data_IF_052189841606
#
_entry.id   IF_052189841606
#
_cell.length_a   1.000
_cell.length_b   1.000
_cell.length_c   1.000
_cell.angle_alpha   90.00
_cell.angle_beta   90.00
_cell.angle_gamma   90.00
#
_symmetry.space_group_name_H-M   'P 1'
#
loop_
_entity.id
_entity.type
_entity.pdbx_description
1 polymer ?
#
# COMPACT_ATOMS: atom_id res chain seq x y z
N UNK A 1 4.72 17.88 6.37
CA UNK A 1 6.67 17.30 6.14
C UNK A 1 6.28 16.93 4.29
N UNK A 2 5.13 17.63 4.17
CA UNK A 2 4.69 17.14 2.63
C UNK A 2 4.92 15.54 2.30
N UNK A 3 5.34 14.87 2.77
CA UNK A 3 5.63 13.32 2.47
C UNK A 3 4.07 12.11 2.18
N UNK A 4 3.15 12.72 2.93
CA UNK A 4 2.24 11.98 2.47
C UNK A 4 1.49 11.99 1.02
N UNK A 5 1.47 13.39 1.30
CA UNK A 5 1.17 13.95 -0.08
C UNK A 5 1.59 13.73 -1.17
N UNK A 6 2.82 13.06 -1.00
CA UNK A 6 3.59 13.07 -2.19
C UNK A 6 3.66 11.60 -3.00
N UNK A 7 3.03 10.70 -1.79
CA UNK A 7 2.06 9.64 -2.94
C UNK A 7 1.07 9.20 -2.72
N UNK A 8 0.17 10.63 -1.99
CA UNK A 8 -1.42 10.24 -1.66
C UNK A 8 -1.87 10.70 -2.58
N UNK A 9 -1.88 11.98 -3.11
CA UNK A 9 -1.96 12.60 -4.38
C UNK A 9 -1.84 11.97 -5.62
N UNK A 10 -0.96 11.27 -6.11
CA UNK A 10 -0.81 10.68 -7.25
C UNK A 10 -1.72 8.69 -7.10
N UNK A 11 -1.96 8.60 -6.22
CA UNK A 11 -2.47 7.40 -5.57
C UNK A 11 -3.68 8.00 -5.78
N UNK A 12 -4.46 8.93 -5.32
CA UNK A 12 -5.79 9.15 -5.95
C UNK A 12 -6.37 9.41 -7.32
N UNK A 13 -5.57 9.94 -7.84
CA UNK A 13 -5.54 10.60 -9.58
C UNK A 13 -5.56 8.53 -10.25
N UNK A 14 -4.38 7.92 -10.09
CA UNK A 14 -4.35 6.81 -10.56
C UNK A 14 -5.73 5.74 -10.21
N UNK A 15 -6.78 6.18 -8.77
CA UNK A 15 -7.68 5.63 -8.35
C UNK A 15 -9.51 6.01 -9.37
N UNK A 16 -8.69 7.09 -9.21
CA UNK A 16 -10.07 7.64 -10.33
C UNK A 16 -9.86 7.36 -11.85
N UNK A 17 -8.59 7.13 -12.15
CA UNK A 17 -8.80 6.93 -13.44
C UNK A 17 -8.97 5.40 -13.99
N UNK A 18 -8.24 4.25 -12.84
CA UNK A 18 -9.05 3.40 -12.87
C UNK A 18 -10.20 2.83 -12.98
N UNK A 19 -11.07 3.93 -11.79
CA UNK A 19 -12.45 3.63 -11.74
C UNK A 19 -13.28 3.61 -13.02
N UNK A 20 -12.56 5.03 -13.60
CA UNK A 20 -13.23 5.48 -15.23
C UNK A 20 -13.39 4.50 -16.41
N UNK A 21 -11.76 3.35 -15.91
CA UNK A 21 -11.86 2.53 -16.62
C UNK A 21 -12.57 0.95 -16.32
N UNK A 22 -13.14 1.47 -15.08
CA UNK A 22 -14.00 0.07 -14.60
C UNK A 22 -13.19 -1.06 -13.68
N UNK A 23 -12.43 -0.57 -13.73
CA UNK A 23 -11.54 -1.42 -12.96
C UNK A 23 -11.69 -1.78 -11.08
N UNK A 24 -12.14 -2.78 -10.86
CA UNK A 24 -12.10 -2.73 -9.40
C UNK A 24 -10.63 -3.82 -8.99
N UNK A 25 -11.73 -4.03 -7.35
CA UNK A 25 -10.01 -4.22 -6.82
C UNK A 25 -9.52 -2.87 -5.88
N UNK A 26 -8.26 -3.36 -5.37
CA UNK A 26 -7.69 -2.73 -4.47
C UNK A 26 -6.55 -2.00 -5.30
N UNK A 27 -6.15 -0.65 -5.45
CA UNK A 27 -5.30 -0.16 -6.16
C UNK A 27 -4.16 0.07 -5.40
N UNK A 28 -4.28 0.57 -3.97
CA UNK A 28 -2.64 0.80 -3.39
C UNK A 28 -2.77 0.22 -2.03
N UNK A 29 -1.83 -0.40 -1.47
CA UNK A 29 -1.75 -0.74 -0.18
C UNK A 29 -0.63 0.43 0.65
N UNK A 30 -1.25 0.53 1.89
CA UNK A 30 -0.51 1.30 2.37
C UNK A 30 0.31 0.89 3.88
N UNK A 31 1.82 0.95 3.89
CA UNK A 31 2.15 -0.06 5.12
C UNK A 31 2.17 1.01 6.40
N UNK A 32 2.27 1.02 7.65
CA UNK A 32 2.67 1.68 8.87
C UNK A 32 3.07 0.84 9.73
N UNK A 33 4.43 1.80 10.67
CA UNK A 33 5.33 0.90 11.24
C UNK A 33 4.48 0.64 12.48
N UNK A 34 3.08 1.59 13.41
CA UNK A 34 2.42 1.85 13.82
C UNK A 34 1.23 1.81 13.81
N UNK A 35 0.25 1.29 14.34
CA UNK A 35 -1.56 1.74 14.57
C UNK A 35 -1.44 3.35 15.23
N UNK A 36 -1.07 3.86 15.67
CA UNK A 36 -1.16 5.09 16.02
C UNK A 36 -1.41 6.25 14.69
N UNK A 37 -0.38 6.02 13.65
CA UNK A 37 0.18 6.68 12.21
C UNK A 37 -0.89 6.32 11.78
N UNK A 38 -0.89 4.78 11.31
CA UNK A 38 -2.35 4.47 10.75
C UNK A 38 -3.68 5.03 10.93
N UNK A 39 -3.87 4.79 12.07
CA UNK A 39 -5.14 5.35 12.50
C UNK A 39 -5.46 7.49 12.03
N UNK A 40 -4.08 7.99 12.49
CA UNK A 40 -4.07 9.58 12.11
C UNK A 40 -4.27 9.39 10.85
N UNK A 41 -3.54 8.81 10.21
CA UNK A 41 -3.52 8.83 8.14
C UNK A 41 -5.47 8.51 7.96
N UNK A 42 -5.72 7.14 8.52
CA UNK A 42 -6.96 7.05 8.15
C UNK A 42 -7.98 8.05 8.25
N UNK A 43 -7.84 9.04 9.57
CA UNK A 43 -8.64 9.76 9.89
C UNK A 43 -8.76 10.94 8.91
N UNK A 44 -7.47 11.40 8.68
CA UNK A 44 -7.05 12.14 7.90
C UNK A 44 -6.98 11.92 5.81
N UNK A 45 -7.27 10.74 5.67
CA UNK A 45 -8.01 10.29 4.27
C UNK A 45 -8.97 10.49 4.39
N UNK A 46 -10.16 9.69 5.07
CA UNK A 46 -11.40 9.97 5.34
C UNK A 46 -12.11 11.88 5.22
N UNK A 47 -11.40 12.87 5.37
CA UNK A 47 -11.68 13.88 5.87
C UNK A 47 -11.45 14.17 3.99
N UNK A 48 -10.42 14.07 3.71
CA UNK A 48 -9.91 14.34 2.34
C UNK A 48 -10.98 13.59 0.81
N UNK A 49 -11.48 12.40 1.54
CA UNK A 49 -12.56 11.72 0.86
C UNK A 49 -13.97 12.18 0.66
N UNK A 50 -13.95 12.85 1.78
CA UNK A 50 -15.55 13.45 2.15
C UNK A 50 -15.92 14.77 1.82
N UNK A 51 -14.69 15.41 1.86
CA UNK A 51 -14.59 17.12 1.74
C UNK A 51 -14.63 17.50 0.07
N UNK A 52 -14.46 16.04 -0.70
CA UNK A 52 -13.96 17.06 -1.83
C UNK A 52 -15.17 15.92 -3.30
N UNK A 53 -15.89 16.33 -3.55
CA UNK A 53 -17.28 15.85 -4.70
C UNK A 53 -16.69 15.04 -5.41
N UNK A 54 -15.11 15.41 -6.23
CA UNK A 54 -14.63 14.36 -7.39
C UNK A 54 -13.77 13.48 -6.90
N UNK A 55 -13.87 13.12 -5.48
CA UNK A 55 -13.18 12.07 -5.00
C UNK A 55 -14.59 10.89 -4.78
N UNK A 56 -15.77 10.89 -4.81
CA UNK A 56 -16.94 10.74 -4.78
C UNK A 56 -17.14 9.21 -5.24
N UNK A 57 -16.84 8.05 -3.79
CA UNK A 57 -16.64 6.84 -4.72
C UNK A 57 -15.58 6.09 -4.42
N UNK A 58 -14.60 7.23 -4.22
CA UNK A 58 -13.06 6.34 -3.89
C UNK A 58 -13.24 5.75 -2.52
N UNK A 59 -13.23 4.33 -2.57
CA UNK A 59 -13.41 3.97 -1.27
C UNK A 59 -12.05 3.45 -0.46
N UNK A 60 -11.79 3.69 0.68
CA UNK A 60 -10.67 3.40 1.44
C UNK A 60 -10.67 2.66 2.53
N UNK A 61 -9.75 1.85 3.29
CA UNK A 61 -10.35 0.94 4.32
C UNK A 61 -8.88 0.98 5.03
N UNK A 62 -9.32 0.47 6.88
CA UNK A 62 -7.90 0.62 7.55
C UNK A 62 -8.47 -0.96 8.40
N UNK A 63 -7.16 -1.46 8.49
CA UNK A 63 -7.27 -3.27 8.97
C UNK A 63 -5.90 -3.35 9.54
N UNK A 64 -6.41 -2.45 11.30
CA UNK A 64 -4.86 -2.78 12.06
C UNK A 64 -5.21 -3.54 13.20
N UNK A 65 -5.95 -4.72 13.26
CA UNK A 65 -6.14 -5.67 14.30
C UNK A 65 -7.18 -5.26 15.56
N UNK A 66 -7.04 -4.13 15.42
CA UNK A 66 -7.54 -3.22 16.57
C UNK A 66 -8.96 -2.97 16.85
N UNK A 67 -9.51 -3.28 17.85
CA UNK A 67 -11.43 -3.17 17.64
C UNK A 67 -11.75 -1.76 18.19
N UNK A 68 -12.70 -1.74 17.11
CA UNK A 68 -13.02 -0.26 17.13
C UNK A 68 -14.62 -0.05 16.01
N UNK A 69 -15.08 0.85 15.96
CA UNK A 69 -16.45 1.20 15.54
C UNK A 69 -16.81 0.31 14.12
N UNK A 70 -17.38 -0.51 13.55
CA UNK A 70 -18.18 -1.30 12.96
C UNK A 70 -18.25 -0.18 11.41
N UNK A 71 -17.08 0.12 10.52
CA UNK A 71 -18.15 0.85 9.45
C UNK A 71 -17.81 -0.03 8.56
N UNK A 72 -19.03 0.57 7.25
CA UNK A 72 -18.77 -0.90 5.89
C UNK A 72 -18.75 0.43 4.62
N UNK A 73 -19.00 1.89 5.30
CA UNK A 73 -18.53 3.24 3.97
C UNK A 73 -17.43 3.89 5.05
N UNK A 74 -17.00 4.69 3.49
CA UNK A 74 -16.19 5.93 4.04
C UNK A 74 -16.93 6.97 4.59
N UNK A 75 -16.92 7.63 5.61
CA UNK A 75 -17.79 8.73 6.13
C UNK A 75 -17.12 9.84 6.65
N UNK A 76 -17.17 10.96 6.67
CA UNK A 76 -16.40 12.19 7.94
C UNK A 76 -16.29 11.14 9.10
N UNK A 77 -17.05 10.26 9.74
CA UNK A 77 -16.42 9.72 11.19
C UNK A 77 -15.06 8.50 10.91
N UNK A 78 -14.53 8.28 9.23
CA UNK A 78 -13.77 7.43 9.14
C UNK A 78 -13.95 6.78 8.13
N UNK A 79 -12.95 5.75 7.44
CA UNK A 79 -12.40 4.65 6.88
C UNK A 79 -13.43 2.95 7.22
N UNK A 80 -13.63 2.37 6.06
CA UNK A 80 -14.40 1.33 6.08
C UNK A 80 -13.08 0.43 7.42
N UNK A 81 -13.89 -0.50 8.38
CA UNK A 81 -13.57 -1.38 9.26
C UNK A 81 -13.81 -2.68 9.05
N UNK A 82 -14.86 -2.61 8.83
CA UNK A 82 -15.58 -4.22 8.80
C UNK A 82 -15.26 -5.24 7.90
N UNK A 83 -14.65 -6.20 8.28
CA UNK A 83 -13.59 -7.21 7.58
C UNK A 83 -14.30 -8.18 6.64
N UNK A 84 -15.83 -8.24 6.87
CA UNK A 84 -16.15 -8.64 6.04
C UNK A 84 -16.65 -8.13 4.78
N UNK A 85 -16.75 -6.97 4.84
CA UNK A 85 -16.91 -5.68 3.62
C UNK A 85 -15.47 -5.72 2.66
N UNK A 86 -14.62 -5.92 3.86
CA UNK A 86 -13.11 -5.71 3.08
C UNK A 86 -12.86 -6.63 2.33
N UNK A 87 -13.65 -8.30 2.92
CA UNK A 87 -13.36 -8.88 1.92
C UNK A 87 -13.78 -9.36 0.80
N UNK A 88 -15.41 -9.08 1.04
CA UNK A 88 -16.63 -9.12 -0.80
C UNK A 88 -16.16 -7.98 -1.38
N UNK A 89 -15.99 -7.02 -1.18
CA UNK A 89 -15.54 -5.51 -2.05
C UNK A 89 -14.29 -5.12 -1.74
N UNK A 90 -12.63 -5.65 -1.92
CA UNK A 90 -11.71 -4.86 -1.40
C UNK A 90 -10.80 -3.62 -2.03
N UNK A 91 -11.25 -2.57 -0.56
CA UNK A 91 -11.17 -1.03 -0.84
C UNK A 91 -10.35 -0.83 -1.97
N UNK A 92 -10.35 0.40 -2.77
CA UNK A 92 -9.28 0.88 -3.77
C UNK A 92 -7.74 0.97 -2.73
N UNK A 93 -7.79 1.39 -1.62
CA UNK A 93 -7.03 2.16 -1.07
C UNK A 93 -6.96 1.41 0.80
N UNK A 94 -5.83 0.72 1.02
CA UNK A 94 -6.26 0.02 2.37
C UNK A 94 -4.65 0.21 2.89
N UNK A 95 -5.30 0.53 4.28
CA UNK A 95 -3.94 1.15 5.25
C UNK A 95 -4.12 -0.15 6.03
N UNK A 96 -3.16 -0.70 6.13
CA UNK A 96 -2.61 -1.63 7.57
C UNK A 96 -1.20 -1.73 7.61
N UNK A 97 -0.92 -3.05 8.68
CA UNK A 97 0.60 -2.65 9.26
C UNK A 97 1.14 -4.09 8.82
N UNK A 98 2.77 -4.09 8.74
CA UNK A 98 3.08 -5.52 8.70
C UNK A 98 2.63 -6.76 8.82
N UNK A 99 2.12 -6.79 10.10
CA UNK A 99 2.09 -7.30 10.66
C UNK A 99 0.67 -8.38 10.73
N UNK A 100 -0.45 -7.14 10.59
CA UNK A 100 -1.56 -7.58 9.67
C UNK A 100 -1.62 -8.04 8.16
N UNK A 101 -0.68 -7.37 7.03
CA UNK A 101 -0.38 -8.03 6.07
C UNK A 101 -0.11 -9.94 6.06
N UNK A 102 0.71 -10.06 7.19
CA UNK A 102 1.09 -11.17 7.63
C UNK A 102 -0.03 -11.89 7.93
N UNK A 103 -0.90 -11.64 8.33
CA UNK A 103 -2.00 -12.37 8.97
C UNK A 103 -3.31 -12.19 7.79
N UNK A 104 -3.37 -11.50 6.83
CA UNK A 104 -3.91 -11.23 5.90
C UNK A 104 -3.50 -12.19 4.47
N UNK A 105 -2.22 -12.09 4.39
CA UNK A 105 -1.66 -13.32 3.05
C UNK A 105 -1.93 -14.86 3.71
N UNK A 106 -2.32 -14.93 4.90
CA UNK A 106 -1.68 -16.25 5.25
C UNK A 106 -3.32 -16.46 5.88
N UNK A 107 -4.21 -16.57 5.80
CA UNK A 107 -5.77 -16.67 6.22
C UNK A 107 -6.65 -16.94 4.84
N UNK A 108 -7.16 -17.77 4.77
CA UNK A 108 -7.54 -18.17 3.38
C UNK A 108 -9.12 -17.46 3.58
N UNK A 109 -9.59 -17.17 4.36
CA UNK A 109 -10.93 -16.30 4.48
C UNK A 109 -10.58 -15.11 3.62
N UNK A 110 -9.22 -14.07 3.17
CA UNK A 110 -8.99 -13.13 3.01
C UNK A 110 -8.19 -13.45 1.63
N UNK A 111 -8.31 -14.91 1.43
CA UNK A 111 -7.78 -15.22 -0.01
C UNK A 111 -8.38 -14.39 -1.64
N UNK A 112 -9.70 -14.23 -1.02
CA UNK A 112 -10.15 -13.19 -2.56
C UNK A 112 -9.97 -11.78 -2.48
N UNK A 113 -8.85 -11.42 -1.34
CA UNK A 113 -8.61 -9.97 -0.90
C UNK A 113 -7.73 -9.85 -2.55
N UNK A 114 -7.01 -10.68 -2.45
CA UNK A 114 -5.54 -10.92 -3.45
C UNK A 114 -5.86 -10.99 -4.73
N UNK A 115 -7.50 -11.98 -4.87
CA UNK A 115 -7.52 -12.77 -6.31
C UNK A 115 -8.09 -11.59 -6.63
N UNK A 116 -8.81 -10.39 -6.03
CA UNK A 116 -9.74 -9.69 -6.79
C UNK A 116 -8.83 -7.74 -7.26
N UNK A 117 -7.81 -8.19 -6.34
CA UNK A 117 -7.21 -7.23 -6.55
C UNK A 117 -5.36 -7.16 -7.46
N UNK A 118 -5.36 -8.69 -7.77
CA UNK A 118 -4.12 -9.26 -8.59
C UNK A 118 -3.70 -8.24 -9.85
N UNK A 119 -4.35 -7.89 -10.24
CA UNK A 119 -4.47 -6.99 -11.57
C UNK A 119 -4.89 -5.98 -11.16
N UNK A 120 -5.25 -4.98 -10.13
CA UNK A 120 -5.14 -3.88 -9.93
C UNK A 120 -4.27 -3.09 -8.89
N UNK A 121 -3.79 -3.60 -8.51
CA UNK A 121 -2.76 -3.41 -6.89
C UNK A 121 -1.79 -3.01 -7.90
N UNK A 122 -1.31 -1.25 -7.99
CA UNK A 122 -0.70 -0.66 -8.73
C UNK A 122 0.81 -0.14 -7.58
N UNK A 123 0.05 0.47 -6.17
CA UNK A 123 1.19 1.12 -5.41
C UNK A 123 1.21 0.12 -4.16
N UNK A 124 2.55 0.36 -3.38
CA UNK A 124 2.85 -0.34 -2.20
C UNK A 124 3.69 0.65 -1.32
N UNK A 125 3.00 1.58 -0.82
CA UNK A 125 3.73 2.43 0.27
C UNK A 125 4.25 1.89 2.15
N UNK A 126 5.44 2.23 1.93
CA UNK A 126 6.05 1.83 3.66
C UNK A 126 5.98 3.08 4.24
N UNK A 127 5.90 3.71 4.83
CA UNK A 127 6.13 4.87 5.57
C UNK A 127 6.68 4.30 6.26
N UNK A 128 7.54 5.66 6.90
CA UNK A 128 8.27 5.84 8.11
C UNK A 128 9.64 4.50 7.84
N UNK A 129 10.12 4.63 6.88
CA UNK A 129 11.01 3.38 5.62
C UNK A 129 12.07 3.12 6.99
N UNK A 130 12.67 3.84 7.63
CA UNK A 130 13.62 4.10 8.67
C UNK A 130 13.56 2.85 9.70
N UNK A 131 12.35 2.65 10.33
CA UNK A 131 11.88 1.53 10.99
C UNK A 131 11.91 0.20 10.88
N UNK A 132 12.35 0.36 9.38
CA UNK A 132 12.15 -1.39 9.18
C UNK A 132 13.72 -1.66 9.28
N UNK A 133 14.91 -1.61 10.16
CA UNK A 133 15.72 -1.75 10.22
C UNK A 133 16.40 -3.45 10.98
N UNK A 134 17.61 -3.35 10.96
CA UNK A 134 18.24 -5.22 11.28
C UNK A 134 17.32 -6.41 10.79
N UNK A 135 17.09 -6.77 11.88
CA UNK A 135 15.97 -8.11 11.22
C UNK A 135 14.70 -7.31 10.87
N UNK A 136 14.00 -7.11 11.59
CA UNK A 136 12.59 -6.42 10.80
C UNK A 136 12.61 -5.63 9.63
N UNK A 137 13.07 -5.17 8.86
CA UNK A 137 13.84 -5.42 7.70
C UNK A 137 13.91 -6.43 6.91
N UNK A 138 14.27 -7.48 7.39
CA UNK A 138 14.80 -9.08 6.73
C UNK A 138 13.05 -9.43 6.59
N UNK A 139 12.37 -9.45 7.49
CA UNK A 139 11.32 -10.13 8.12
C UNK A 139 10.28 -9.18 6.59
N UNK A 140 10.19 -7.83 6.87
CA UNK A 140 9.35 -6.71 6.22
C UNK A 140 9.84 -7.72 4.83
N UNK A 141 10.84 -7.82 4.12
CA UNK A 141 11.13 -8.04 2.77
C UNK A 141 10.92 -9.48 2.44
N UNK A 142 10.95 -10.30 3.41
CA UNK A 142 10.30 -11.70 3.23
C UNK A 142 8.64 -11.76 2.94
N UNK A 143 8.35 -10.78 3.44
CA UNK A 143 6.70 -10.74 3.54
C UNK A 143 6.08 -10.16 2.10
N UNK A 144 7.07 -9.13 1.21
CA UNK A 144 6.83 -8.56 0.56
C UNK A 144 7.14 -9.32 -0.68
N UNK A 145 7.99 -10.21 -0.28
CA UNK A 145 8.39 -11.77 -1.26
C UNK A 145 6.81 -12.47 -1.61
N UNK A 146 6.29 -12.31 -0.48
CA UNK A 146 4.89 -13.34 -0.18
C UNK A 146 3.93 -12.67 -0.43
N UNK A 147 3.68 -11.30 -0.85
CA UNK A 147 2.59 -10.78 -1.41
C UNK A 147 2.73 -10.69 -3.01
N UNK A 148 3.94 -10.52 -3.57
CA UNK A 148 4.36 -10.55 -4.98
C UNK A 148 4.40 -12.07 -5.05
N UNK A 149 4.43 -13.08 -4.66
CA UNK A 149 4.00 -14.14 -4.97
C UNK A 149 2.39 -14.45 -5.13
N UNK A 150 1.94 -14.23 -4.13
CA UNK A 150 0.11 -14.72 -3.85
C UNK A 150 -0.89 -13.40 -5.27
N UNK A 151 -0.27 -12.28 -5.45
CA UNK A 151 -0.78 -11.66 -6.52
C UNK A 151 -0.36 -12.69 -7.65
N UNK A 152 0.81 -12.86 -8.25
CA UNK A 152 1.15 -13.60 -9.38
C UNK A 152 0.85 -14.53 -9.33
N UNK A 153 0.21 -15.62 -8.61
CA UNK A 153 -0.48 -16.56 -8.33
C UNK A 153 -2.09 -16.85 -8.81
N UNK A 154 -2.62 -15.41 -8.73
CA UNK A 154 -3.85 -14.71 -10.04
C UNK A 154 -3.76 -14.17 -10.73
N UNK A 155 -2.53 -14.21 -11.45
CA UNK A 155 -2.28 -13.46 -12.53
C UNK A 155 -2.66 -14.60 -13.86
N UNK A 156 -3.47 -13.58 -14.86
CA UNK A 156 -3.72 -14.56 -15.84
C UNK A 156 -2.68 -14.64 -17.16
N UNK A 157 -2.80 -15.54 -18.02
CA UNK A 157 -1.36 -16.60 -18.21
C UNK A 157 -0.71 -15.33 -19.42
N UNK A 158 -1.65 -15.03 -20.05
CA UNK A 158 -1.36 -13.96 -20.56
C UNK A 158 -1.42 -12.26 -20.65
N UNK A 159 -1.62 -11.77 -19.40
CA UNK A 159 -1.74 -10.15 -19.26
C UNK A 159 -0.97 -9.44 -18.52
N UNK A 160 0.15 -10.32 -18.45
CA UNK A 160 1.64 -10.00 -17.94
C UNK A 160 2.64 -10.47 -18.74
N UNK A 161 3.68 -9.47 -18.32
CA UNK A 161 5.42 -9.80 -19.54
C UNK A 161 5.87 -10.86 -18.54
N UNK A 162 6.96 -11.15 -19.21
CA UNK A 162 7.87 -12.13 -18.82
C UNK A 162 8.68 -11.23 -17.16
N UNK A 163 8.69 -10.05 -17.85
CA UNK A 163 9.92 -8.79 -16.92
C UNK A 163 8.90 -8.49 -15.74
N UNK A 164 7.43 -8.44 -15.87
CA UNK A 164 6.65 -8.71 -14.75
C UNK A 164 6.72 -9.20 -13.96
N UNK A 165 6.31 -10.88 -14.42
CA UNK A 165 6.56 -12.09 -13.95
C UNK A 165 8.15 -12.01 -12.79
N UNK A 166 9.26 -11.60 -13.08
CA UNK A 166 10.59 -11.84 -13.14
C UNK A 166 11.01 -10.32 -11.31
N UNK A 167 10.22 -9.24 -11.82
CA UNK A 167 10.13 -8.46 -10.51
C UNK A 167 9.62 -8.80 -9.33
N UNK A 168 9.77 -9.08 -7.74
CA UNK A 168 9.89 -9.38 -7.00
C UNK A 168 8.13 -9.17 -7.04
N UNK A 169 7.92 -7.86 -6.78
CA UNK A 169 6.80 -6.96 -6.58
C UNK A 169 5.46 -7.30 -7.95
N UNK A 170 5.86 -7.69 -8.76
CA UNK A 170 5.20 -8.00 -10.26
C UNK A 170 5.18 -6.28 -11.22
N UNK A 171 4.02 -5.74 -11.37
CA UNK A 171 3.70 -4.60 -11.64
C UNK A 171 3.70 -3.18 -10.69
N UNK A 172 3.55 -3.62 -9.93
CA UNK A 172 3.96 -2.95 -8.12
C UNK A 172 4.76 -1.44 -8.28
N UNK A 173 4.23 -0.60 -8.37
CA UNK A 173 5.63 0.55 -7.72
C UNK A 173 5.90 0.64 -6.39
N UNK A 174 6.85 0.49 -5.83
CA UNK A 174 7.24 0.28 -4.52
C UNK A 174 6.94 2.08 -4.19
N UNK A 175 7.34 2.61 -3.44
CA UNK A 175 7.13 3.78 -2.44
C UNK A 175 7.67 3.52 -1.21
N UNK A 176 8.91 4.66 -0.65
CA UNK A 176 8.81 4.57 0.71
C UNK A 176 9.24 5.82 1.02
N UNK A 177 8.80 6.33 2.18
CA UNK A 177 8.97 8.14 2.72
C UNK A 177 9.49 7.54 4.31
N UNK A 178 10.68 8.39 4.31
CA UNK A 178 11.46 8.62 5.46
C UNK A 178 11.71 9.91 5.92
N UNK A 179 11.43 10.38 7.11
CA UNK A 179 12.24 11.29 7.96
C UNK A 179 13.99 11.51 7.74
N UNK A 180 14.71 10.78 8.44
CA UNK A 180 15.81 10.81 8.50
C UNK A 180 16.91 9.84 7.35
N UNK A 181 16.47 9.17 6.87
CA UNK A 181 17.36 8.65 5.57
C UNK A 181 17.82 9.60 4.42
N UNK A 182 16.70 10.30 4.14
CA UNK A 182 17.47 11.50 3.41
C UNK A 182 17.98 13.28 3.86
N UNK A 183 17.73 13.04 4.94
CA UNK A 183 17.94 14.36 5.24
C UNK A 183 19.30 14.82 5.48
N UNK A 184 19.80 14.32 5.61
CA UNK A 184 21.87 14.86 5.60
C UNK A 184 22.94 13.61 5.70
N UNK A 185 22.27 12.66 4.70
CA UNK A 185 23.06 11.09 4.42
C UNK A 185 23.21 11.18 2.62
N UNK A 186 24.08 9.90 2.49
CA UNK A 186 24.59 9.27 1.60
C UNK A 186 23.23 8.85 0.48
N UNK A 187 22.83 9.14 -0.28
CA UNK A 187 21.49 8.81 -1.02
C UNK A 187 21.37 6.97 -1.49
N UNK A 188 23.08 6.24 -1.38
CA UNK A 188 23.23 5.37 -1.81
C UNK A 188 23.19 4.18 -0.86
N UNK A 189 22.97 4.22 0.57
CA UNK A 189 22.35 3.96 1.65
C UNK A 189 20.75 3.50 2.02
N UNK A 190 20.32 4.20 1.31
CA UNK A 190 18.84 4.21 1.45
C UNK A 190 18.44 3.48 0.06
N UNK A 191 19.18 4.05 -0.90
CA UNK A 191 18.96 3.00 -1.98
C UNK A 191 19.40 1.60 -2.01
N UNK A 192 20.12 1.35 -1.69
CA UNK A 192 20.96 0.22 -1.01
C UNK A 192 20.06 -0.84 0.27
N UNK A 193 19.37 0.25 0.59
CA UNK A 193 18.48 -0.52 1.57
C UNK A 193 17.06 -0.50 0.71
N UNK A 194 16.30 -0.02 0.18
CA UNK A 194 15.71 -0.07 -0.72
C UNK A 194 15.60 -0.95 -1.44
N UNK A 195 16.67 -1.14 -2.11
CA UNK A 195 17.41 -2.46 -2.90
C UNK A 195 16.46 -3.80 -2.27
N UNK A 196 17.32 -3.96 -1.02
CA UNK A 196 17.44 -4.84 -0.11
C UNK A 196 15.62 -5.45 0.66
N UNK A 197 15.31 -4.38 0.82
CA UNK A 197 13.52 -4.34 0.97
C UNK A 197 12.71 -4.74 0.36
N UNK A 198 12.71 -4.27 -1.02
CA UNK A 198 11.88 -4.41 -2.24
C UNK A 198 12.13 -5.12 -3.30
N UNK A 199 13.61 -5.57 -3.37
CA UNK A 199 13.97 -6.41 -3.93
C UNK A 199 14.24 -6.33 -5.63
N UNK A 200 14.73 -4.99 -5.66
CA UNK A 200 14.79 -4.40 -7.74
C UNK A 200 15.54 -2.76 -6.98
N UNK A 201 16.19 -2.80 -8.48
CA UNK A 201 17.32 -1.39 -8.43
C UNK A 201 16.11 -0.47 -8.33
N UNK A 202 16.80 0.96 -7.63
CA UNK A 202 16.59 2.07 -8.12
C UNK A 202 17.51 2.99 -8.57
N UNK A 203 17.23 3.97 -9.44
CA UNK A 203 18.11 4.53 -10.01
C UNK A 203 18.36 6.15 -8.55
N UNK A 204 19.28 6.70 -8.99
CA UNK A 204 19.23 8.09 -8.07
C UNK A 204 18.12 9.01 -7.99
N UNK A 205 17.91 9.31 -9.20
CA UNK A 205 16.20 10.08 -9.81
C UNK A 205 15.44 8.81 -9.09
N UNK A 206 15.26 8.28 -8.59
CA UNK A 206 14.09 7.65 -7.78
C UNK A 206 14.08 8.23 -6.39
N UNK A 207 15.33 9.19 -5.81
CA UNK A 207 15.22 9.78 -4.33
C UNK A 207 14.64 11.70 -4.93
N UNK A 208 13.43 11.35 -4.41
CA UNK A 208 12.30 12.43 -3.64
C UNK A 208 12.73 13.78 -2.46
N UNK A 209 13.95 14.62 -2.58
CA UNK A 209 14.06 15.15 -1.52
C UNK A 209 13.50 16.58 -1.23
N UNK A 210 12.79 17.26 -0.24
CA UNK A 210 12.41 18.58 -0.13
C UNK A 210 13.52 19.48 -0.40
N UNK A 211 13.37 20.53 -1.42
CA UNK A 211 13.92 22.04 -1.65
C UNK A 211 13.96 22.96 -1.08
#
# INVERSE_FOLDING_TARGET
SGKTEAFLFPILDHVLRAKRRGLTGMKALILYPMNALANDQAQRLASILTSHDDLAGVTAAIYTGEQGPQRSKVSADGLITRRDVIRSDPPDILLTNYKMLDQLLLRNADADIWAKSAASLQYLVLDEFHTYDGAQGTDVSMLLRRLGLALKSYWPAESFTEADRARPLGTITPVATSATLGDKGDPAAMLEFARTVFGEEFEASAVITES
#
